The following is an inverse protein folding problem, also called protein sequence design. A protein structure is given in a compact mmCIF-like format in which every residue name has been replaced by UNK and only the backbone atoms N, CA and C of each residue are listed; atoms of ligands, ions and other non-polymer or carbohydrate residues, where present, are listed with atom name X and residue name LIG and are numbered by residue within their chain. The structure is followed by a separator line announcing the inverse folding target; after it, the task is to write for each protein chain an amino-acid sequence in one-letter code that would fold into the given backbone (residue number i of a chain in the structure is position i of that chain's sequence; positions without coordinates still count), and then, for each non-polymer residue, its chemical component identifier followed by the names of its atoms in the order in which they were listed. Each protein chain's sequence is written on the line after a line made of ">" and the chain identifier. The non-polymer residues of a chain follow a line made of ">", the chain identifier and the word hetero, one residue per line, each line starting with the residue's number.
data_IF_188018666404
#
_entry.id   IF_188018666404
#
_cell.length_a   1.000
_cell.length_b   1.000
_cell.length_c   1.000
_cell.angle_alpha   90.00
_cell.angle_beta   90.00
_cell.angle_gamma   90.00
#
_symmetry.space_group_name_H-M   'P 1'
#
loop_
_entity.id
_entity.type
_entity.pdbx_description
1 polymer ?
#
# COMPACT_ATOMS: atom_id res chain seq x y z
N UNK A 1 -7.51 3.73 4.62
CA UNK A 1 -8.35 4.65 4.68
C UNK A 1 -7.86 6.02 4.16
N UNK A 2 -6.71 6.09 3.89
CA UNK A 2 -6.33 7.36 3.25
C UNK A 2 -6.14 7.24 1.81
N UNK A 3 -6.12 6.08 0.96
CA UNK A 3 -6.51 5.97 -0.06
C UNK A 3 -7.89 6.48 -0.59
N UNK A 4 -8.92 5.53 0.30
CA UNK A 4 -10.26 6.16 0.15
C UNK A 4 -10.38 7.52 0.25
N UNK A 5 -9.93 8.34 1.18
CA UNK A 5 -9.92 9.98 1.36
C UNK A 5 -9.53 10.66 -0.01
N UNK A 6 -8.04 10.23 -0.51
CA UNK A 6 -7.44 10.56 -1.48
C UNK A 6 -7.75 10.40 -3.00
N UNK A 7 -9.32 9.44 -2.89
CA UNK A 7 -9.54 9.10 -4.21
C UNK A 7 -11.36 10.24 -3.78
N UNK A 8 -11.55 10.52 -2.63
CA UNK A 8 -12.73 11.08 -2.41
C UNK A 8 -12.95 12.55 -2.71
N UNK A 9 -11.35 13.28 -2.73
CA UNK A 9 -11.13 15.14 -2.20
C UNK A 9 -10.39 15.26 -3.99
N UNK A 10 -9.99 14.27 -4.61
CA UNK A 10 -9.51 14.52 -6.05
C UNK A 10 -11.04 14.48 -6.83
N UNK A 11 -12.10 14.12 -6.67
CA UNK A 11 -13.14 14.00 -7.47
C UNK A 11 -14.46 14.36 -7.25
N UNK A 12 -15.36 15.14 -8.11
CA UNK A 12 -16.74 15.57 -7.40
C UNK A 12 -17.44 14.51 -7.80
N UNK A 13 -17.76 13.93 -6.95
CA UNK A 13 -18.30 12.19 -6.73
C UNK A 13 -19.68 12.45 -6.76
N UNK A 14 -20.51 12.07 -7.51
CA UNK A 14 -21.59 11.62 -7.71
C UNK A 14 -22.07 10.23 -7.37
N UNK A 15 -22.79 10.56 -5.80
CA UNK A 15 -23.52 9.00 -5.36
C UNK A 15 -24.21 8.08 -5.64
N UNK A 16 -23.82 7.16 -6.90
CA UNK A 16 -24.79 6.40 -7.09
C UNK A 16 -25.15 5.45 -6.36
N UNK A 17 -26.53 5.37 -6.15
CA UNK A 17 -27.74 5.06 -5.03
C UNK A 17 -27.83 3.92 -6.40
N UNK A 18 -27.26 2.21 -6.37
CA UNK A 18 -27.86 1.36 -6.70
C UNK A 18 -29.13 0.90 -5.73
N UNK A 19 -30.62 1.17 -6.18
CA UNK A 19 -31.86 0.45 -5.92
C UNK A 19 -31.95 -1.18 -6.11
N UNK A 20 -31.56 -1.90 -5.33
CA UNK A 20 -32.00 -3.25 -4.91
C UNK A 20 -33.31 -3.46 -4.84
N UNK A 21 -33.63 -3.50 -5.93
CA UNK A 21 -34.95 -4.44 -6.46
C UNK A 21 -35.06 -5.62 -6.29
N UNK A 22 -35.59 -6.59 -5.60
CA UNK A 22 -35.77 -8.21 -5.46
C UNK A 22 -35.97 -8.80 -4.34
N UNK A 23 -37.26 -8.19 -3.62
CA UNK A 23 -37.92 -8.71 -2.36
C UNK A 23 -37.53 -10.49 -1.94
N UNK A 24 -36.99 -11.59 -0.93
CA UNK A 24 -37.16 -12.70 -0.95
C UNK A 24 -36.32 -12.33 0.91
N UNK A 25 -37.09 -13.03 2.19
CA UNK A 25 -36.65 -13.27 3.38
C UNK A 25 -37.11 -12.07 4.27
N UNK A 26 -38.13 -11.97 4.72
CA UNK A 26 -38.22 -10.83 6.07
C UNK A 26 -37.71 -11.82 7.28
N UNK A 27 -37.14 -12.67 7.62
CA UNK A 27 -37.02 -13.10 8.78
C UNK A 27 -35.19 -13.31 9.03
N UNK A 28 -34.66 -13.31 7.87
CA UNK A 28 -33.19 -13.57 7.65
C UNK A 28 -32.07 -12.12 7.76
N UNK A 29 -32.80 -10.95 7.94
CA UNK A 29 -32.40 -9.35 7.75
C UNK A 29 -32.09 -9.52 9.90
N UNK A 30 -32.74 -9.78 10.37
CA UNK A 30 -32.78 -9.83 11.73
C UNK A 30 -31.77 -10.41 12.26
N UNK A 31 -30.78 -11.66 11.47
CA UNK A 31 -29.84 -12.45 12.03
C UNK A 31 -28.03 -12.18 11.45
N UNK A 32 -28.86 -11.40 10.07
CA UNK A 32 -27.31 -11.43 9.36
C UNK A 32 -27.24 -9.91 9.54
N UNK A 33 -25.93 -9.05 10.09
CA UNK A 33 -25.73 -7.89 9.68
C UNK A 33 -26.08 -7.48 8.24
N UNK A 34 -26.59 -6.31 8.08
CA UNK A 34 -26.51 -5.79 7.00
C UNK A 34 -25.44 -5.57 6.01
N UNK A 35 -25.15 -6.37 4.98
CA UNK A 35 -23.72 -5.77 4.30
C UNK A 35 -23.72 -3.92 4.71
N UNK A 36 -22.59 -3.76 4.96
CA UNK A 36 -22.65 -2.28 5.05
C UNK A 36 -22.27 -2.00 3.31
N UNK A 37 -23.10 -0.92 2.95
CA UNK A 37 -22.83 -0.20 1.77
C UNK A 37 -21.93 -0.53 1.27
N UNK A 38 -21.69 -1.35 0.33
CA UNK A 38 -20.45 -1.63 -0.16
C UNK A 38 -20.01 -0.86 -1.37
N UNK A 39 -19.08 0.16 -0.47
CA UNK A 39 -18.72 1.42 -1.35
C UNK A 39 -17.79 1.27 -2.33
N UNK A 40 -18.26 1.43 -3.79
CA UNK A 40 -16.85 1.09 -4.92
C UNK A 40 -16.36 2.05 -5.74
N UNK A 41 -15.28 2.04 -6.07
CA UNK A 41 -14.65 2.73 -7.37
C UNK A 41 -14.72 2.52 -8.66
N UNK A 42 -15.71 2.78 -9.55
CA UNK A 42 -15.90 3.03 -10.72
C UNK A 42 -14.34 3.57 -11.34
N UNK A 43 -13.93 2.18 -12.02
CA UNK A 43 -12.64 3.14 -13.00
C UNK A 43 -12.95 1.86 -13.90
N UNK A 44 -12.31 2.89 -15.47
CA UNK A 44 -12.62 2.30 -16.71
C UNK A 44 -13.95 1.63 -17.01
N UNK A 45 -14.98 1.53 -16.17
CA UNK A 45 -15.98 1.05 -16.37
C UNK A 45 -16.59 0.11 -15.32
N UNK A 46 -15.37 -0.12 -14.92
CA UNK A 46 -15.34 -1.50 -13.30
C UNK A 46 -15.53 -1.01 -12.20
N UNK A 47 -16.03 -1.96 -11.47
CA UNK A 47 -16.37 -1.71 -10.07
C UNK A 47 -15.09 -2.50 -9.20
N UNK A 48 -14.63 -1.44 -7.92
CA UNK A 48 -13.46 -1.87 -7.47
C UNK A 48 -14.16 -1.95 -5.97
N UNK A 49 -13.73 -2.82 -4.80
CA UNK A 49 -13.48 -1.83 -3.41
C UNK A 49 -12.27 -1.87 -3.32
N UNK A 50 -12.24 -1.15 -2.10
CA UNK A 50 -11.15 -0.48 -1.86
C UNK A 50 -9.72 -1.84 -1.42
N UNK A 51 -9.96 -2.75 -1.55
CA UNK A 51 -9.17 -3.77 -1.10
C UNK A 51 -8.95 -4.34 -2.82
N UNK A 52 -10.18 -4.73 -3.65
CA UNK A 52 -9.75 -4.90 -4.86
C UNK A 52 -8.92 -3.73 -5.41
N UNK A 53 -9.48 -2.43 -5.33
CA UNK A 53 -8.43 -1.71 -6.00
C UNK A 53 -6.87 -1.85 -5.06
N UNK A 54 -6.37 -1.74 -4.08
CA UNK A 54 -5.38 -1.82 -3.10
C UNK A 54 -4.19 -3.09 -4.05
N UNK A 55 -4.80 -4.32 -3.67
CA UNK A 55 -4.73 -5.66 -3.74
C UNK A 55 -4.68 -6.28 -5.76
N UNK A 56 -5.78 -6.19 -6.07
CA UNK A 56 -6.12 -6.79 -7.43
C UNK A 56 -5.35 -5.70 -8.27
N UNK A 57 -5.46 -4.16 -8.26
CA UNK A 57 -4.89 -3.12 -9.12
C UNK A 57 -3.81 -3.15 -9.03
N UNK A 58 -3.33 -2.25 -7.88
CA UNK A 58 -2.27 -1.56 -7.42
C UNK A 58 -1.38 -2.34 -7.18
N UNK A 59 -1.21 -3.95 -7.15
CA UNK A 59 -0.02 -4.41 -6.46
C UNK A 59 -0.27 -5.64 -7.29
N UNK A 60 -0.92 -5.73 -8.49
CA UNK A 60 -0.64 -6.71 -9.66
C UNK A 60 -0.96 -8.02 -9.40
N UNK A 61 -2.67 -7.95 -8.54
CA UNK A 61 -3.59 -8.90 -8.11
C UNK A 61 -2.58 -10.10 -6.80
N UNK A 62 -1.98 -9.03 -6.34
CA UNK A 62 -1.16 -9.89 -4.98
C UNK A 62 -1.68 -10.06 -3.76
N UNK A 63 -1.83 -11.13 -3.47
CA UNK A 63 -2.69 -11.94 -2.29
C UNK A 63 -2.31 -10.44 -1.35
N UNK A 64 -3.63 -10.46 -0.66
CA UNK A 64 -3.79 -9.63 0.86
C UNK A 64 -2.96 -9.97 1.70
N UNK A 65 -2.47 -8.92 2.86
CA UNK A 65 -1.71 -10.15 4.12
C UNK A 65 -2.66 -10.82 4.83
N UNK A 66 -2.31 -11.95 5.19
CA UNK A 66 -2.79 -12.91 5.89
C UNK A 66 -4.17 -13.64 5.03
N UNK A 67 -3.99 -13.46 3.38
CA UNK A 67 -4.76 -14.36 2.86
C UNK A 67 -4.43 -15.39 1.94
N UNK A 68 -4.85 -15.81 2.27
CA UNK A 68 -4.47 -17.40 1.16
C UNK A 68 -4.65 -17.26 -0.44
N UNK A 69 -5.73 -16.32 -0.79
CA UNK A 69 -6.24 -16.42 -2.23
C UNK A 69 -6.24 -15.00 -2.62
N UNK A 70 -6.08 -14.66 -3.96
CA UNK A 70 -6.09 -13.27 -4.30
C UNK A 70 -7.58 -13.21 -4.11
N UNK A 71 -7.57 -11.72 -4.52
CA UNK A 71 -9.31 -11.18 -4.49
C UNK A 71 -9.54 -10.93 -6.06
N UNK A 72 -9.09 -10.68 -6.96
CA UNK A 72 -9.67 -11.26 -8.59
C UNK A 72 -9.28 -12.79 -8.90
N UNK A 73 -10.00 -13.21 -9.68
CA UNK A 73 -9.29 -14.60 -10.35
C UNK A 73 -8.80 -13.93 -11.72
N UNK A 74 -7.98 -15.06 -12.09
CA UNK A 74 -6.63 -14.48 -13.31
C UNK A 74 -7.68 -14.21 -14.30
N UNK A 75 -8.69 -14.85 -14.90
CA UNK A 75 -9.76 -14.65 -15.89
C UNK A 75 -10.30 -13.19 -15.79
N UNK A 76 -10.24 -12.75 -14.75
CA UNK A 76 -11.08 -11.25 -14.32
C UNK A 76 -10.18 -10.05 -15.55
N UNK A 77 -11.49 -9.76 -15.78
CA UNK A 77 -10.73 -8.43 -16.83
C UNK A 77 -10.05 -7.30 -16.61
N UNK A 78 -10.85 -7.14 -14.75
CA UNK A 78 -10.38 -5.80 -14.13
C UNK A 78 -8.41 -6.07 -14.03
N UNK A 79 -8.19 -7.60 -13.80
CA UNK A 79 -6.51 -7.88 -13.71
C UNK A 79 -5.94 -7.02 -14.95
N UNK A 80 -6.46 -6.91 -15.89
CA UNK A 80 -5.61 -6.62 -17.19
C UNK A 80 -5.38 -4.92 -17.41
N UNK A 81 -6.25 -4.42 -16.58
CA UNK A 81 -5.86 -3.12 -16.34
C UNK A 81 -4.80 -2.05 -16.23
N UNK A 82 -4.21 -3.05 -15.77
CA UNK A 82 -2.39 -2.19 -15.17
C UNK A 82 -1.91 -3.57 -15.44
N UNK A 83 -1.62 -4.27 -16.30
CA UNK A 83 -0.88 -5.56 -16.93
C UNK A 83 0.91 -5.59 -16.81
N UNK A 84 1.09 -3.98 -16.89
CA UNK A 84 2.73 -3.74 -17.35
C UNK A 84 3.71 -3.11 -15.95
N UNK A 85 2.84 -2.87 -14.83
CA UNK A 85 3.73 -1.89 -13.63
C UNK A 85 2.74 -2.38 -12.43
N UNK A 86 3.68 -2.83 -12.14
CA UNK A 86 3.48 -3.19 -10.01
C UNK A 86 4.82 -1.65 -9.12
N UNK A 87 4.49 -0.72 -8.79
CA UNK A 87 5.16 0.15 -8.03
C UNK A 87 5.16 0.07 -6.58
N UNK A 88 5.75 -0.67 -5.89
CA UNK A 88 5.79 -0.69 -4.58
C UNK A 88 5.70 0.54 -4.00
N UNK A 89 5.82 1.74 -4.34
CA UNK A 89 5.59 3.21 -4.10
C UNK A 89 4.24 3.26 -3.13
N UNK A 90 3.42 2.75 -4.21
CA UNK A 90 1.97 2.75 -3.77
C UNK A 90 1.24 2.27 -2.52
N UNK A 91 2.38 1.46 -1.92
CA UNK A 91 1.69 0.97 -0.90
C UNK A 91 2.18 1.53 0.37
N UNK A 92 2.75 2.95 0.15
CA UNK A 92 2.46 4.16 1.09
C UNK A 92 1.69 4.94 1.06
N UNK A 93 0.70 5.05 0.01
CA UNK A 93 -0.22 5.64 -0.26
C UNK A 93 -1.73 4.88 0.57
N UNK A 94 -1.79 3.46 -0.16
CA UNK A 94 -2.39 2.59 0.38
C UNK A 94 -2.84 1.90 1.92
N UNK A 95 -1.61 2.02 2.77
CA UNK A 95 -1.36 1.60 3.80
C UNK A 95 -2.58 1.88 4.78
N UNK A 96 -2.97 0.83 5.83
CA UNK A 96 -3.82 0.31 6.56
C UNK A 96 -3.92 0.86 7.93
N UNK A 97 -3.04 1.21 8.38
CA UNK A 97 -2.11 1.73 9.44
C UNK A 97 -1.60 2.95 10.08
N UNK A 98 -0.85 3.67 8.85
CA UNK A 98 -0.23 4.35 9.30
C UNK A 98 -0.89 6.25 9.31
N UNK A 99 -0.60 6.96 10.18
CA UNK A 99 -0.70 8.37 10.24
C UNK A 99 0.69 8.48 9.15
N UNK A 100 0.40 9.04 7.78
CA UNK A 100 0.99 9.67 6.71
C UNK A 100 1.07 11.30 7.12
N UNK A 101 2.65 11.38 6.73
CA UNK A 101 2.32 13.23 7.22
C UNK A 101 1.10 14.03 6.89
N UNK A 102 0.61 14.97 7.79
CA UNK A 102 -0.49 15.31 7.62
C UNK A 102 -0.95 15.64 5.62
N UNK A 103 -2.11 15.46 5.25
CA UNK A 103 -2.53 15.92 4.07
C UNK A 103 -1.26 15.15 2.93
N UNK A 104 -1.53 13.92 2.33
CA UNK A 104 -1.27 13.85 1.15
C UNK A 104 -1.96 14.92 0.26
N UNK A 105 -1.13 15.25 -0.59
CA UNK A 105 -2.01 16.27 -1.43
C UNK A 105 -3.07 15.10 -2.59
N UNK A 106 -4.48 15.84 -3.29
CA UNK A 106 -4.41 15.89 -4.49
C UNK A 106 -3.33 15.26 -5.73
N UNK A 107 -3.05 14.39 -6.48
CA UNK A 107 -2.17 13.92 -7.06
C UNK A 107 -3.19 14.41 -8.62
N UNK A 108 -3.12 16.17 -8.67
CA UNK A 108 -3.92 17.06 -9.53
C UNK A 108 -3.65 16.69 -11.12
N UNK A 109 -1.79 16.55 -10.98
CA UNK A 109 -1.07 16.98 -12.55
C UNK A 109 -0.19 15.09 -12.25
N UNK A 110 -1.01 14.03 -13.69
CA UNK A 110 -0.32 13.23 -13.67
C UNK A 110 1.04 12.86 -14.25
N UNK A 111 2.15 14.03 -14.99
CA UNK A 111 3.13 14.11 -14.66
C UNK A 111 3.99 14.49 -13.77
N UNK A 112 3.22 14.61 -12.45
CA UNK A 112 3.79 15.05 -11.52
C UNK A 112 4.09 13.88 -9.81
N UNK A 113 3.37 12.85 -10.55
CA UNK A 113 2.93 12.04 -9.83
C UNK A 113 4.15 11.05 -8.93
N UNK A 114 5.37 11.38 -10.01
CA UNK A 114 6.48 10.09 -9.44
C UNK A 114 7.51 11.01 -8.63
N UNK A 115 7.78 12.80 -8.79
CA UNK A 115 8.02 13.04 -8.12
C UNK A 115 7.20 13.47 -6.39
N UNK A 116 6.16 13.37 -6.55
CA UNK A 116 5.03 13.60 -5.60
C UNK A 116 5.50 12.05 -4.46
N UNK A 117 5.43 11.22 -5.22
CA UNK A 117 5.61 9.87 -4.68
C UNK A 117 7.31 9.63 -4.04
N UNK A 118 8.29 10.36 -5.01
CA UNK A 118 10.11 10.23 -4.12
C UNK A 118 10.12 10.88 -2.88
N UNK A 119 8.88 12.44 -3.20
CA UNK A 119 8.62 13.09 -1.77
C UNK A 119 8.71 12.43 -0.86
N UNK A 120 7.21 12.24 -0.85
CA UNK A 120 6.97 11.09 0.00
C UNK A 120 7.52 10.30 0.57
N UNK A 121 8.42 9.16 -0.23
CA UNK A 121 9.14 7.99 0.48
C UNK A 121 10.31 8.75 1.39
N UNK A 122 10.77 9.70 1.00
CA UNK A 122 11.87 10.15 1.17
C UNK A 122 11.71 10.97 2.61
N UNK A 123 10.33 12.11 2.88
CA UNK A 123 9.98 12.21 3.66
C UNK A 123 10.19 11.02 5.23
N UNK A 124 9.17 10.29 4.56
CA UNK A 124 8.72 9.18 5.26
C UNK A 124 9.86 8.06 6.54
N UNK A 125 10.88 8.04 5.12
CA UNK A 125 12.38 7.03 5.34
C UNK A 125 12.78 7.90 6.50
N UNK A 126 13.16 9.05 6.27
CA UNK A 126 14.19 10.03 6.86
C UNK A 126 13.34 10.37 8.19
N UNK A 127 12.15 10.12 8.59
CA UNK A 127 11.43 10.31 9.77
C UNK A 127 11.44 8.97 10.51
N UNK A 128 11.11 7.52 9.88
CA UNK A 128 10.80 6.45 10.52
C UNK A 128 11.97 5.65 10.17
N UNK A 129 12.98 5.74 9.52
CA UNK A 129 14.12 4.73 9.81
C UNK A 129 15.24 5.17 10.67
N UNK A 130 15.43 4.65 11.91
CA UNK A 130 16.44 4.63 12.85
C UNK A 130 17.81 3.59 12.40
N UNK A 131 19.01 4.28 12.24
CA UNK A 131 20.26 3.31 12.53
C UNK A 131 21.05 3.23 14.05
N UNK A 132 20.55 2.39 15.04
CA UNK A 132 21.08 2.37 16.44
C UNK A 132 22.36 1.66 16.40
N UNK A 133 23.40 2.48 16.40
CA UNK A 133 24.94 1.42 16.21
C UNK A 133 25.08 1.55 17.33
N UNK A 134 24.48 1.48 18.66
CA UNK A 134 25.10 0.99 20.08
C UNK A 134 24.40 -0.01 20.13
N UNK A 135 22.79 -0.44 19.80
CA UNK A 135 22.30 -1.70 20.09
C UNK A 135 22.35 -2.53 18.70
N UNK A 136 23.20 -2.15 17.79
CA UNK A 136 23.43 -2.98 16.04
C UNK A 136 22.23 -3.52 15.98
N UNK A 137 21.47 -2.66 16.11
CA UNK A 137 20.08 -2.43 15.12
C UNK A 137 19.87 -1.39 14.00
N UNK A 138 18.92 -1.63 12.95
CA UNK A 138 18.05 -0.95 12.25
C UNK A 138 16.60 -0.95 12.24
N UNK A 139 15.88 0.17 12.77
CA UNK A 139 14.39 0.24 13.00
C UNK A 139 13.77 0.42 11.24
N UNK A 140 12.92 -0.21 11.11
CA UNK A 140 12.10 -0.48 9.57
C UNK A 140 11.15 -0.04 9.77
N UNK A 141 9.81 0.80 8.90
CA UNK A 141 8.59 -0.03 8.74
C UNK A 141 8.08 -1.06 9.15
N UNK A 142 6.72 -1.76 9.74
CA UNK A 142 6.22 -3.04 9.08
C UNK A 142 5.97 -3.11 7.91
N UNK A 143 5.33 -2.40 7.07
CA UNK A 143 4.77 -2.27 5.68
C UNK A 143 5.81 -3.50 4.80
N UNK A 144 7.68 -3.38 5.63
CA UNK A 144 8.21 -3.81 4.58
C UNK A 144 8.14 -5.30 4.87
N UNK A 145 7.85 -5.51 6.35
CA UNK A 145 7.54 -7.32 7.00
C UNK A 145 6.47 -7.47 5.67
N UNK A 146 5.33 -6.56 6.15
CA UNK A 146 4.06 -7.67 5.84
C UNK A 146 3.92 -7.31 4.29
N UNK A 147 4.52 -6.36 3.54
CA UNK A 147 4.66 -6.54 1.75
C UNK A 147 5.59 -7.08 1.45
N UNK A 148 6.84 -7.78 2.41
CA UNK A 148 7.83 -8.09 1.55
C UNK A 148 8.11 -8.53 0.71
N UNK A 149 6.95 -9.39 -0.26
CA UNK A 149 7.24 -10.06 -1.32
C UNK A 149 6.66 -8.73 -2.49
N UNK A 150 6.66 -7.87 -2.30
CA UNK A 150 6.27 -6.35 -2.96
C UNK A 150 8.04 -5.82 -2.97
N UNK A 151 8.55 -5.93 -2.29
CA UNK A 151 9.66 -5.41 -2.08
C UNK A 151 11.10 -6.13 -2.68
N UNK A 152 10.68 -7.30 -2.94
CA UNK A 152 11.57 -8.92 -4.06
C UNK A 152 11.59 -10.02 -3.31
N UNK A 153 11.27 -9.65 -1.44
CA UNK A 153 11.35 -10.59 -0.47
C UNK A 153 12.22 -11.30 0.00
N UNK A 154 13.12 -10.10 0.07
CA UNK A 154 14.61 -10.64 1.11
C UNK A 154 15.20 -8.88 1.70
N UNK A 155 15.37 -8.77 3.03
CA UNK A 155 16.24 -7.75 3.07
C UNK A 155 17.27 -6.72 2.52
N UNK A 156 17.71 -7.30 2.20
CA UNK A 156 18.80 -6.67 0.60
C UNK A 156 18.17 -5.61 -0.01
N UNK A 157 17.19 -6.72 -0.48
CA UNK A 157 16.65 -5.58 -1.75
C UNK A 157 15.36 -4.73 -1.22
N UNK A 158 14.80 -4.87 -0.01
CA UNK A 158 14.24 -3.95 0.99
C UNK A 158 15.19 -2.87 1.54
N UNK A 159 16.43 -3.01 1.99
CA UNK A 159 17.30 -2.40 1.87
C UNK A 159 17.95 -1.23 0.92
N UNK A 160 17.70 -2.37 -0.34
CA UNK A 160 18.37 -1.39 -1.47
C UNK A 160 17.16 -0.64 -2.30
N UNK A 161 15.99 -0.98 -2.09
CA UNK A 161 14.63 0.01 -1.87
C UNK A 161 14.51 0.84 -1.11
N UNK A 162 14.93 0.89 -0.15
CA UNK A 162 14.90 2.08 0.98
C UNK A 162 16.06 3.18 0.45
N UNK A 163 17.35 2.60 0.28
CA UNK A 163 18.62 3.75 0.26
C UNK A 163 18.12 4.49 -1.62
N UNK A 164 17.10 4.27 -1.81
CA UNK A 164 16.80 5.44 -3.11
C UNK A 164 16.50 6.81 -2.50
N UNK A 165 15.59 6.86 -1.50
CA UNK A 165 15.28 7.55 -0.82
C UNK A 165 15.55 7.86 0.36
N UNK A 166 16.15 7.23 1.27
CA UNK A 166 17.05 7.47 2.44
C UNK A 166 18.25 7.97 2.21
N UNK A 167 18.31 9.16 2.58
CA UNK A 167 19.25 10.18 2.63
C UNK A 167 20.00 11.16 3.96
N UNK A 168 19.00 10.60 4.69
CA UNK A 168 19.62 10.95 6.02
C UNK A 168 21.21 10.47 6.97
N UNK A 169 21.18 8.91 6.10
CA UNK A 169 22.32 8.04 6.83
C UNK A 169 23.67 8.34 6.55
N UNK A 170 24.25 8.80 7.60
CA UNK A 170 25.69 8.48 7.55
C UNK A 170 26.29 7.45 7.07
N UNK A 171 25.66 6.16 7.14
CA UNK A 171 25.97 4.97 6.61
C UNK A 171 25.93 4.87 5.13
N UNK A 172 26.75 4.13 4.49
CA UNK A 172 26.41 4.02 3.38
C UNK A 172 25.74 2.66 2.78
N UNK A 173 24.55 1.84 2.01
CA UNK A 173 24.56 0.57 1.40
C UNK A 173 24.79 -0.14 1.38
N UNK A 174 26.07 0.22 1.02
CA UNK A 174 26.86 -1.16 1.43
C UNK A 174 27.40 -1.81 2.14
N UNK A 175 27.98 -0.80 3.58
CA UNK A 175 28.33 -0.87 4.97
C UNK A 175 27.05 -1.41 5.33
N UNK A 176 25.53 -0.79 5.71
CA UNK A 176 24.61 -1.72 5.90
C UNK A 176 24.26 -2.94 5.46
N UNK A 177 24.08 -3.61 4.57
CA UNK A 177 24.81 -4.78 3.35
C UNK A 177 25.65 -5.44 4.53
N UNK A 178 27.01 -4.97 4.30
CA UNK A 178 28.04 -5.79 4.87
C UNK A 178 27.44 -6.05 6.78
N UNK A 179 27.59 -5.35 7.42
CA UNK A 179 26.91 -5.87 8.93
C UNK A 179 25.50 -6.40 8.52
N UNK A 180 24.41 -6.32 8.43
CA UNK A 180 23.49 -7.37 7.78
C UNK A 180 23.78 -8.27 7.80
N UNK A 181 24.42 -8.71 6.75
CA UNK A 181 24.79 -9.88 6.45
C UNK A 181 26.15 -10.94 7.42
N UNK A 182 26.50 -10.08 8.32
CA UNK A 182 27.22 -10.58 9.26
C UNK A 182 26.72 -10.95 11.02
N UNK A 183 25.22 -10.30 10.57
CA UNK A 183 24.28 -10.40 11.90
C UNK A 183 24.94 -9.26 12.57
N UNK A 184 26.42 -8.16 12.23
CA UNK A 184 26.56 -7.42 13.24
C UNK A 184 25.42 -6.02 13.41
N UNK A 185 24.34 -6.04 12.33
CA UNK A 185 23.68 -4.91 12.64
C UNK A 185 22.04 -5.87 12.66
N UNK A 186 21.20 -5.76 13.35
CA UNK A 186 19.61 -6.75 13.28
C UNK A 186 18.65 -5.83 12.65
N UNK A 187 17.69 -6.20 11.58
CA UNK A 187 16.80 -5.47 10.73
C UNK A 187 15.64 -5.52 12.14
N UNK A 188 14.96 -4.65 12.91
CA UNK A 188 13.57 -4.48 13.41
C UNK A 188 12.32 -3.72 12.40
N UNK A 189 11.61 -4.45 12.50
CA UNK A 189 10.24 -4.05 11.68
C UNK A 189 9.28 -3.82 12.82
N UNK A 190 9.52 -2.27 13.14
CA UNK A 190 8.44 -1.37 14.40
C UNK A 190 7.67 0.12 13.67
N UNK A 191 7.13 0.23 14.29
CA UNK A 191 5.87 1.72 13.22
C UNK A 191 6.00 2.59 14.20
#
# INVERSE_FOLDING_TARGET
>A
MHLHYLLKNGNNFIDMKEETKGSFFGIMDYFWPKPEQSFFYNIGGMNFTLEELKHGLLRGNSKPPGSFFRLLNASDTRTTLLTSITDPRTLFICLDKHQLPEAIECFDDPTTIDTKLDEILSGYFNEKIEIDTTNEEIIIPTVFDIYSADFGGSDEKILRFIWKWYETSEMKLQEVLRLVRRKSLMIKYED
#
